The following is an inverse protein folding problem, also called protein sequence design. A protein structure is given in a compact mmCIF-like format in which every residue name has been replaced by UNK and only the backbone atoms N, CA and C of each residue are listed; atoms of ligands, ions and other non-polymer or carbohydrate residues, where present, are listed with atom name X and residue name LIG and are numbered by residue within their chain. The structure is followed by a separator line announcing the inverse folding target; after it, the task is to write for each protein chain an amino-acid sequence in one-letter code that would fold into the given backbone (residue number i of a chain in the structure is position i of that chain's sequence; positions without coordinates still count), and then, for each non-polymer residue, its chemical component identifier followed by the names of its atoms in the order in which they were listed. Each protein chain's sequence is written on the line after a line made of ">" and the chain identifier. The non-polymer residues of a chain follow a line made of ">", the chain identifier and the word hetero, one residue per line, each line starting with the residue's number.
data_IF_603995876720
#
_entry.id   IF_603995876720
#
_cell.length_a   1.000
_cell.length_b   1.000
_cell.length_c   1.000
_cell.angle_alpha   90.00
_cell.angle_beta   90.00
_cell.angle_gamma   90.00
#
_symmetry.space_group_name_H-M   'P 1'
#
loop_
_entity.id
_entity.type
_entity.pdbx_description
1 polymer ?
#
# COMPACT_ATOMS: atom_id res chain seq x y z
N UNK A 1 7.58 11.61 17.72
CA UNK A 1 6.49 11.96 16.56
C UNK A 1 6.81 11.16 15.48
N UNK A 2 6.07 10.06 15.02
CA UNK A 2 6.06 9.61 13.46
C UNK A 2 5.88 10.26 12.55
N UNK A 3 6.63 10.76 11.38
CA UNK A 3 6.04 11.06 10.25
C UNK A 3 4.89 10.09 9.47
N UNK A 4 3.80 9.63 9.20
CA UNK A 4 3.22 8.97 8.35
C UNK A 4 3.29 9.57 7.05
N UNK A 5 3.46 8.64 5.83
CA UNK A 5 3.63 8.71 4.32
C UNK A 5 2.77 9.48 3.74
N UNK A 6 1.83 9.38 4.05
CA UNK A 6 0.59 10.46 3.97
C UNK A 6 1.19 11.80 4.11
N UNK A 7 2.16 12.47 4.81
CA UNK A 7 2.69 13.21 5.84
C UNK A 7 3.55 14.00 4.24
N UNK A 8 4.27 12.99 3.89
CA UNK A 8 5.23 13.11 3.27
C UNK A 8 4.94 13.19 2.09
N UNK A 9 4.28 12.45 0.95
CA UNK A 9 3.42 13.18 0.04
C UNK A 9 2.45 14.46 0.25
N UNK A 10 1.99 15.04 1.47
CA UNK A 10 1.27 15.79 1.53
C UNK A 10 2.55 17.15 1.10
N UNK A 11 3.48 17.10 1.79
CA UNK A 11 4.68 17.70 2.05
C UNK A 11 5.55 17.74 0.70
N UNK A 12 4.92 16.74 -0.88
CA UNK A 12 5.82 16.82 -2.01
C UNK A 12 7.23 16.53 -1.87
N UNK A 13 7.00 15.65 -1.20
CA UNK A 13 8.72 14.82 -0.52
C UNK A 13 8.43 13.52 -1.80
N UNK A 14 9.45 13.87 -2.74
CA UNK A 14 9.58 12.42 -3.93
C UNK A 14 9.60 11.19 -3.29
N UNK A 15 8.61 10.51 -3.72
CA UNK A 15 8.76 9.05 -2.42
C UNK A 15 9.19 8.16 -3.42
N UNK A 16 9.93 6.92 -3.11
CA UNK A 16 10.38 5.44 -3.98
C UNK A 16 10.06 4.53 -2.99
N UNK A 17 8.73 3.77 -3.38
CA UNK A 17 8.20 2.63 -2.98
C UNK A 17 8.63 1.28 -3.67
N UNK A 18 8.83 0.02 -3.41
CA UNK A 18 8.25 -1.36 -3.76
C UNK A 18 7.27 -1.26 -4.89
N UNK A 19 7.06 -1.95 -5.74
CA UNK A 19 6.32 -2.42 -6.99
C UNK A 19 5.32 -3.51 -6.04
N UNK A 20 4.08 -3.10 -6.36
CA UNK A 20 3.71 -4.71 -5.97
C UNK A 20 4.17 -5.82 -6.61
N UNK A 21 4.83 -5.64 -7.88
CA UNK A 21 5.87 -7.06 -8.37
C UNK A 21 6.77 -7.43 -7.31
N UNK A 22 7.57 -6.68 -6.59
CA UNK A 22 8.54 -6.22 -5.26
C UNK A 22 8.12 -7.06 -4.38
N UNK A 23 6.85 -6.64 -3.93
CA UNK A 23 6.42 -7.31 -2.63
C UNK A 23 6.00 -8.67 -3.09
N UNK A 24 5.32 -9.32 -4.54
CA UNK A 24 5.08 -10.94 -4.81
C UNK A 24 6.27 -11.55 -4.69
N UNK A 25 7.10 -11.11 -5.58
CA UNK A 25 8.80 -11.83 -5.76
C UNK A 25 9.44 -12.05 -4.11
N UNK A 26 9.44 -10.81 -3.56
CA UNK A 26 10.36 -10.96 -2.04
C UNK A 26 9.57 -11.50 -0.83
N UNK A 27 8.67 -11.97 -0.75
CA UNK A 27 7.59 -12.76 0.19
C UNK A 27 7.41 -11.40 0.82
N UNK A 28 6.04 -10.98 0.71
CA UNK A 28 5.08 -10.36 1.35
C UNK A 28 5.09 -9.32 2.10
N UNK A 29 4.64 -8.61 2.76
CA UNK A 29 4.65 -7.32 3.86
C UNK A 29 5.09 -7.48 5.16
N UNK A 30 5.24 -8.60 5.45
CA UNK A 30 5.30 -8.86 6.82
C UNK A 30 4.40 -9.83 7.69
N UNK A 31 4.68 -10.29 8.70
CA UNK A 31 3.50 -11.37 9.39
C UNK A 31 2.61 -10.74 10.20
N UNK A 32 2.70 -9.43 10.63
CA UNK A 32 1.76 -8.11 10.98
C UNK A 32 0.57 -7.69 10.35
N UNK A 33 -0.17 -8.22 9.23
CA UNK A 33 -1.13 -6.87 8.72
C UNK A 33 -2.87 -7.50 9.94
N UNK A 34 -2.81 -8.37 10.79
CA UNK A 34 -4.06 -8.78 11.32
C UNK A 34 -3.97 -8.25 12.86
N UNK A 35 -5.06 -7.00 13.35
CA UNK A 35 -4.96 -6.68 14.65
C UNK A 35 -4.98 -7.59 15.40
N UNK A 36 -4.17 -7.91 16.71
CA UNK A 36 -3.98 -8.64 17.66
C UNK A 36 -4.99 -8.83 18.64
N UNK A 37 -5.96 -8.80 18.20
CA UNK A 37 -7.40 -8.76 18.85
C UNK A 37 -7.66 -10.71 19.12
N UNK A 38 -8.77 -10.25 20.44
CA UNK A 38 -9.01 -11.90 20.81
C UNK A 38 -9.36 -12.81 19.46
N UNK A 39 -9.85 -12.75 18.32
CA UNK A 39 -10.22 -13.92 17.15
C UNK A 39 -8.73 -13.90 16.48
N UNK A 40 -7.48 -12.93 16.38
CA UNK A 40 -6.36 -13.20 15.41
C UNK A 40 -4.97 -13.43 16.86
N UNK A 41 -5.29 -13.81 17.90
CA UNK A 41 -4.34 -13.88 19.04
C UNK A 41 -4.29 -15.59 19.45
N UNK A 42 -5.74 -16.46 19.05
CA UNK A 42 -6.14 -17.45 19.21
C UNK A 42 -5.42 -18.52 18.12
N UNK A 43 -4.20 -19.33 18.54
CA UNK A 43 -3.51 -19.75 17.96
C UNK A 43 -4.16 -21.15 17.02
N UNK A 44 -5.26 -20.84 16.71
CA UNK A 44 -6.20 -21.83 15.78
C UNK A 44 -5.86 -21.28 14.40
N UNK A 45 -5.65 -22.18 13.60
CA UNK A 45 -4.73 -22.04 12.10
C UNK A 45 -5.63 -21.85 11.60
N UNK A 46 -7.09 -21.98 11.73
CA UNK A 46 -7.71 -21.67 10.66
C UNK A 46 -9.36 -20.41 11.20
N UNK A 47 -8.57 -19.34 11.01
CA UNK A 47 -9.46 -17.81 11.26
C UNK A 47 -10.54 -17.67 10.34
N UNK A 48 -10.62 -18.49 9.30
CA UNK A 48 -11.69 -18.35 8.49
C UNK A 48 -12.85 -18.31 8.47
N UNK A 49 -13.29 -19.68 9.37
CA UNK A 49 -14.67 -20.01 9.74
C UNK A 49 -14.73 -19.15 10.71
N UNK A 50 -14.01 -18.33 11.81
CA UNK A 50 -14.50 -17.46 12.67
C UNK A 50 -14.74 -16.09 12.36
N UNK A 51 -14.42 -16.00 10.89
CA UNK A 51 -14.93 -14.43 10.15
C UNK A 51 -15.47 -14.60 8.49
N UNK A 52 -16.55 -15.60 8.67
CA UNK A 52 -16.78 -15.82 7.10
C UNK A 52 -17.20 -14.42 6.53
N UNK A 53 -16.87 -14.10 4.95
CA UNK A 53 -17.12 -12.98 4.55
C UNK A 53 -19.22 -13.02 4.80
N UNK A 54 -19.18 -11.64 4.68
CA UNK A 54 -20.81 -11.07 4.76
C UNK A 54 -21.59 -11.60 3.40
N UNK A 55 -22.54 -12.18 3.09
CA UNK A 55 -23.76 -12.11 2.18
C UNK A 55 -23.39 -11.59 1.13
N UNK A 56 -23.46 -10.05 1.54
CA UNK A 56 -23.11 -9.01 0.61
C UNK A 56 -22.06 -8.17 0.62
N UNK A 57 -21.05 -8.88 0.24
CA UNK A 57 -19.57 -8.25 0.46
C UNK A 57 -19.24 -8.43 -1.54
N UNK A 58 -19.09 -7.32 -1.65
CA UNK A 58 -19.06 -7.13 -2.94
C UNK A 58 -17.42 -7.97 -3.62
N UNK A 59 -16.62 -8.55 -2.40
CA UNK A 59 -15.18 -8.86 -3.10
C UNK A 59 -15.22 -9.99 -2.54
N UNK A 60 -14.50 -10.93 -3.88
CA UNK A 60 -14.01 -11.92 -3.42
C UNK A 60 -13.05 -12.74 -2.41
N UNK A 61 -12.15 -11.76 -2.05
CA UNK A 61 -10.98 -12.28 -1.05
C UNK A 61 -11.21 -11.60 0.02
N UNK A 62 -10.77 -12.68 0.83
CA UNK A 62 -10.80 -11.86 2.35
C UNK A 62 -9.54 -11.15 2.82
N UNK A 63 -9.88 -10.11 3.14
CA UNK A 63 -9.39 -8.91 3.98
C UNK A 63 -7.87 -9.63 4.93
N UNK A 64 -8.07 -10.68 5.09
CA UNK A 64 -7.36 -11.50 6.64
C UNK A 64 -6.33 -12.22 6.09
N UNK A 65 -6.93 -13.12 4.73
CA UNK A 65 -5.67 -13.65 4.36
C UNK A 65 -4.29 -13.59 4.45
N UNK A 66 -3.24 -14.49 4.90
CA UNK A 66 -2.08 -14.43 5.00
C UNK A 66 -1.66 -14.16 3.78
N UNK A 67 -0.19 -13.67 3.12
CA UNK A 67 -0.09 -14.21 1.71
C UNK A 67 0.48 -15.84 1.85
N UNK A 68 0.70 -16.60 3.11
CA UNK A 68 1.52 -17.65 2.95
C UNK A 68 0.04 -18.82 2.26
N UNK A 69 -1.25 -18.31 2.69
CA UNK A 69 -2.80 -18.67 2.18
C UNK A 69 -3.45 -18.20 1.16
N UNK A 70 -3.12 -17.16 0.37
CA UNK A 70 -3.69 -16.53 -0.41
C UNK A 70 -3.06 -15.28 -1.08
N UNK A 71 -1.98 -15.55 -1.70
CA UNK A 71 -1.12 -14.44 -2.27
C UNK A 71 -1.60 -13.41 -3.13
N UNK A 72 -2.91 -13.64 -4.10
CA UNK A 72 -3.84 -13.17 -4.89
C UNK A 72 -4.35 -12.17 -3.97
N UNK A 73 -4.85 -12.94 -3.24
CA UNK A 73 -5.84 -11.87 -2.03
C UNK A 73 -5.26 -10.98 -1.30
N UNK A 74 -3.44 -10.78 -0.93
CA UNK A 74 -2.87 -9.46 -0.51
C UNK A 74 -2.84 -8.78 -1.83
N UNK A 75 -2.55 -9.30 -2.84
CA UNK A 75 -2.24 -8.00 -4.05
C UNK A 75 -3.61 -7.68 -4.42
N UNK A 76 -4.31 -8.31 -4.12
CA UNK A 76 -5.69 -7.36 -4.82
C UNK A 76 -6.07 -6.53 -3.01
N UNK A 77 -6.05 -6.78 -2.21
CA UNK A 77 -5.84 -5.39 -1.03
C UNK A 77 -4.68 -4.36 -1.56
N UNK A 78 -3.76 -5.16 -1.53
CA UNK A 78 -2.32 -4.14 -1.31
C UNK A 78 -2.54 -2.83 -2.51
N UNK A 79 -3.38 -3.44 -3.85
CA UNK A 79 -3.33 -2.32 -4.93
C UNK A 79 -4.44 -1.06 -4.23
N UNK A 80 -5.21 -1.42 -3.44
CA UNK A 80 -5.78 -0.21 -2.73
C UNK A 80 -5.44 0.70 -1.39
N UNK A 81 -4.20 0.67 -1.70
CA UNK A 81 -3.08 1.70 -0.75
C UNK A 81 -2.94 2.60 -1.07
N UNK A 82 -3.31 3.81 -0.81
CA UNK A 82 -2.60 5.05 -0.64
C UNK A 82 -1.70 5.18 -1.69
N UNK A 83 -0.33 4.36 -1.55
CA UNK A 83 0.81 4.28 -2.13
C UNK A 83 0.81 3.83 -3.08
N UNK A 84 -0.62 3.44 -3.40
CA UNK A 84 -0.30 2.79 -5.39
C UNK A 84 -1.67 3.17 -5.64
N UNK A 85 -2.76 3.89 -5.36
CA UNK A 85 -3.49 5.40 -5.89
C UNK A 85 -3.14 6.59 -6.03
N UNK A 86 -2.49 6.76 -5.02
CA UNK A 86 -1.68 8.60 -5.72
C UNK A 86 -0.39 8.20 -6.60
N UNK A 87 -1.14 9.72 -7.46
CA UNK A 87 -0.12 9.81 -8.73
C UNK A 87 1.37 10.54 -8.57
N UNK A 88 2.57 10.20 -9.09
CA UNK A 88 4.04 10.63 -9.04
C UNK A 88 4.51 9.94 -8.26
N UNK A 89 4.06 8.90 -7.47
CA UNK A 89 5.07 7.97 -6.85
C UNK A 89 5.52 7.29 -7.86
N UNK A 90 6.88 6.67 -7.57
CA UNK A 90 8.14 6.42 -8.28
C UNK A 90 8.23 4.75 -7.30
N UNK A 91 7.57 4.20 -8.25
CA UNK A 91 7.38 2.46 -8.03
C UNK A 91 9.29 2.33 -8.49
N UNK A 92 9.62 0.92 -7.51
CA UNK A 92 11.03 0.19 -7.97
C UNK A 92 10.73 -1.43 -7.79
N UNK A 93 11.06 -2.18 -9.26
CA UNK A 93 10.56 -3.42 -8.61
C UNK A 93 11.60 -4.42 -8.53
N UNK A 94 13.33 -4.00 -7.73
CA UNK A 94 14.26 -4.46 -7.35
C UNK A 94 15.37 -3.35 -6.46
N UNK A 95 16.52 -3.90 -6.01
CA UNK A 95 17.21 -2.60 -5.21
C UNK A 95 18.04 -2.02 -6.53
N UNK A 96 18.53 -2.82 -7.64
CA UNK A 96 19.27 -2.14 -8.34
C UNK A 96 18.33 -0.75 -9.39
N UNK A 97 17.06 -1.42 -9.51
CA UNK A 97 16.23 -0.59 -10.11
C UNK A 97 16.01 0.96 -9.44
N UNK A 98 15.93 1.00 -7.69
CA UNK A 98 15.81 1.52 -6.69
C UNK A 98 17.19 2.06 -6.66
N UNK A 99 18.16 1.94 -7.36
CA UNK A 99 19.86 2.65 -6.74
C UNK A 99 19.77 3.40 -8.29
N UNK A 100 18.78 2.72 -9.29
CA UNK A 100 19.11 3.51 -10.79
C UNK A 100 17.96 5.14 -10.57
N UNK A 101 17.06 4.70 -10.42
CA UNK A 101 16.00 5.91 -9.76
C UNK A 101 16.29 6.92 -9.12
N UNK A 102 17.01 7.11 -8.05
CA UNK A 102 17.31 7.57 -6.87
C UNK A 102 18.68 8.49 -8.24
N UNK A 103 19.57 7.70 -8.38
CA UNK A 103 20.62 8.72 -8.88
C UNK A 103 19.83 9.30 -10.47
N UNK A 104 18.89 8.67 -11.28
CA UNK A 104 18.73 9.46 -12.64
C UNK A 104 17.35 10.66 -12.57
N UNK A 105 16.58 10.22 -11.32
CA UNK A 105 15.12 11.14 -11.13
C UNK A 105 15.58 12.44 -11.01
N UNK A 106 14.95 13.06 -11.71
CA UNK A 106 14.37 14.86 -11.44
C UNK A 106 13.82 15.02 -10.38
N UNK A 107 14.63 15.34 -9.28
CA UNK A 107 13.51 15.34 -7.69
C UNK A 107 12.78 16.55 -7.85
N UNK A 108 13.43 17.78 -8.62
CA UNK A 108 12.57 18.75 -8.65
C UNK A 108 11.21 19.25 -9.08
N UNK A 109 11.23 18.03 -10.57
CA UNK A 109 10.26 17.46 -11.11
C UNK A 109 8.97 17.25 -10.78
N UNK A 110 9.52 16.04 -9.71
CA UNK A 110 8.46 15.47 -9.14
C UNK A 110 8.76 16.11 -8.48
N UNK A 111 8.61 16.73 -7.51
CA UNK A 111 8.18 17.82 -6.42
C UNK A 111 7.25 18.70 -7.18
N UNK A 112 7.51 19.50 -8.07
CA UNK A 112 6.38 19.74 -8.58
C UNK A 112 4.92 19.78 -8.97
N UNK A 113 5.47 18.27 -9.69
CA UNK A 113 4.32 17.44 -10.01
C UNK A 113 3.36 16.99 -8.60
N UNK A 114 3.75 16.60 -7.73
CA UNK A 114 3.29 16.41 -6.68
C UNK A 114 2.57 17.50 -5.73
N UNK A 115 2.85 18.62 -6.09
CA UNK A 115 2.57 19.88 -5.40
C UNK A 115 1.33 20.22 -6.79
N UNK A 116 1.07 20.33 -7.94
CA UNK A 116 0.28 20.29 -8.55
C UNK A 116 -0.92 19.60 -8.53
N UNK A 117 -0.51 17.76 -8.24
CA UNK A 117 -1.33 17.13 -7.62
C UNK A 117 -2.40 17.46 -6.28
N UNK A 118 -1.83 17.78 -5.32
CA UNK A 118 -2.08 17.95 -3.71
C UNK A 118 -2.75 19.18 -4.14
N UNK A 119 -2.87 20.54 -4.94
CA UNK A 119 -3.65 21.09 -5.08
C UNK A 119 -4.96 21.29 -5.82
N UNK A 120 -5.20 19.92 -6.53
CA UNK A 120 -6.33 19.42 -7.27
C UNK A 120 -6.85 18.79 -5.90
N UNK A 121 -6.46 17.86 -5.46
CA UNK A 121 -6.79 16.86 -4.00
C UNK A 121 -7.74 17.91 -3.30
N UNK A 122 -6.95 19.26 -2.48
CA UNK A 122 -7.12 20.18 -2.06
C UNK A 122 -8.42 20.14 -2.44
N UNK A 123 -8.78 20.87 -3.41
CA UNK A 123 -10.06 21.86 -4.32
C UNK A 123 -10.95 20.79 -3.91
N UNK A 124 -10.48 19.08 -4.63
CA UNK A 124 -11.87 18.15 -4.58
C UNK A 124 -12.50 18.19 -2.82
N UNK A 125 -11.10 17.98 -1.82
CA UNK A 125 -11.51 17.91 -0.76
C UNK A 125 -12.89 19.12 -0.03
N UNK A 126 -12.48 20.30 -0.18
CA UNK A 126 -12.71 21.23 -0.20
C UNK A 126 -14.79 20.89 -0.43
N UNK A 127 -14.90 20.83 -1.99
CA UNK A 127 -16.26 20.72 -2.39
C UNK A 127 -17.31 19.47 -1.80
N UNK A 128 -16.33 18.68 -1.00
CA UNK A 128 -17.32 17.81 -0.23
C UNK A 128 -18.14 18.12 1.13
#
# INVERSE_FOLDING_TARGET
>A
MSFKLTEFYSLNIPLFVPSAKYFKTNGNFGSDRTSTTAPYCDNDPDLWWKMPSHPSSPHSYNPNAEYAEDPEAEMFWLQFSDIYDWPHIQYFDDGSDLNRKLQTADFLAVHKSMKAQNKIRKHELLQQ
#
